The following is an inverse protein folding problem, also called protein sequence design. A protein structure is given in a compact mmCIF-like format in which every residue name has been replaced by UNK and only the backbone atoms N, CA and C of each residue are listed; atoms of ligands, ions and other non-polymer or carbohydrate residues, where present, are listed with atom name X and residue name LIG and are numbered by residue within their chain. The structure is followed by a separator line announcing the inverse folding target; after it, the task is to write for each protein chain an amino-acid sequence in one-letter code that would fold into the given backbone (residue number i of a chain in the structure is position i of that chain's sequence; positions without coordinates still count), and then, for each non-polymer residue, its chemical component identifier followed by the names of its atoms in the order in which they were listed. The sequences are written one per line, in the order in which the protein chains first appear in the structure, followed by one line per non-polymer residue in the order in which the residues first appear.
data_IF_410342047429
#
_entry.id   IF_410342047429
#
_cell.length_a   1.000
_cell.length_b   1.000
_cell.length_c   1.000
_cell.angle_alpha   90.00
_cell.angle_beta   90.00
_cell.angle_gamma   90.00
#
_symmetry.space_group_name_H-M   'P 1'
#
loop_
_entity.id
_entity.type
_entity.pdbx_description
1 polymer ?
#
# COMPACT_ATOMS: atom_id res chain seq x y z
N UNK A 1 -16.88 -13.30 -1.48
CA UNK A 1 -15.95 -12.93 -2.38
C UNK A 1 -15.70 -12.99 -3.54
N UNK A 2 -15.41 -12.41 -4.89
CA UNK A 2 -14.94 -12.97 -5.84
C UNK A 2 -13.74 -12.69 -5.89
N UNK A 3 -12.85 -13.92 -6.29
CA UNK A 3 -11.33 -13.62 -6.77
C UNK A 3 -11.68 -13.75 -8.38
N UNK A 4 -10.75 -12.45 -9.34
CA UNK A 4 -10.68 -12.79 -10.26
C UNK A 4 -8.69 -12.23 -10.76
N UNK A 5 -8.41 -13.25 -11.60
CA UNK A 5 -7.26 -13.27 -12.44
C UNK A 5 -7.14 -12.33 -13.60
N UNK A 6 -6.70 -10.65 -13.66
CA UNK A 6 -6.87 -10.15 -14.70
C UNK A 6 -5.76 -9.89 -15.84
N UNK A 7 -5.60 -10.24 -16.66
CA UNK A 7 -4.55 -9.96 -17.79
C UNK A 7 -5.20 -8.55 -18.75
N UNK A 8 -4.22 -7.64 -18.95
CA UNK A 8 -4.19 -6.84 -19.40
C UNK A 8 -3.48 -5.75 -19.83
N UNK A 9 -3.94 -4.66 -21.10
CA UNK A 9 -2.53 -3.79 -21.91
C UNK A 9 -2.00 -2.63 -21.11
N UNK A 10 -1.21 -2.86 -20.34
CA UNK A 10 -0.58 -1.77 -20.08
C UNK A 10 -0.62 -0.51 -20.99
N UNK A 11 -0.53 1.00 -21.19
CA UNK A 11 -0.51 1.72 -22.25
C UNK A 11 1.01 2.37 -21.37
N UNK A 12 1.15 2.49 -20.13
CA UNK A 12 2.14 3.44 -19.64
C UNK A 12 3.37 2.15 -19.24
N UNK A 13 2.83 1.07 -19.48
CA UNK A 13 4.39 0.21 -19.09
C UNK A 13 4.83 -0.61 -20.71
N UNK A 14 3.31 -0.39 -21.39
CA UNK A 14 3.68 -0.65 -23.26
C UNK A 14 3.67 -2.46 -23.46
N UNK A 15 2.88 -3.04 -22.66
CA UNK A 15 3.23 -4.08 -22.39
C UNK A 15 1.76 -5.27 -21.91
N UNK A 16 1.71 -6.42 -22.05
CA UNK A 16 0.89 -6.95 -21.33
C UNK A 16 1.47 -7.13 -19.59
N UNK A 17 0.38 -7.02 -18.83
CA UNK A 17 0.41 -7.26 -17.36
C UNK A 17 -0.44 -7.68 -16.79
N UNK A 18 -0.42 -8.06 -15.15
CA UNK A 18 -1.46 -8.60 -14.24
C UNK A 18 -1.64 -8.00 -12.95
N UNK A 19 -2.69 -8.46 -12.53
CA UNK A 19 -3.46 -7.93 -11.54
C UNK A 19 -3.84 -9.17 -10.75
N UNK A 20 -4.41 -9.31 -9.74
CA UNK A 20 -5.59 -9.95 -8.76
C UNK A 20 -6.17 -9.26 -7.86
N UNK A 21 -7.38 -9.26 -8.62
CA UNK A 21 -8.35 -8.70 -7.36
C UNK A 21 -9.39 -9.31 -6.69
N UNK A 22 -9.54 -8.96 -5.64
CA UNK A 22 -10.89 -9.32 -4.54
C UNK A 22 -11.46 -8.54 -4.46
N UNK A 23 -12.58 -8.79 -4.76
CA UNK A 23 -14.01 -8.57 -4.75
C UNK A 23 -15.07 -8.70 -3.55
N UNK A 24 -15.62 -7.89 -2.94
CA UNK A 24 -16.81 -7.84 -1.58
C UNK A 24 -17.99 -8.26 -2.43
N UNK A 25 -18.51 -9.61 -1.99
CA UNK A 25 -19.37 -10.21 -2.21
C UNK A 25 -20.26 -10.12 -0.96
N UNK A 26 -22.30 -10.31 -1.28
CA UNK A 26 -23.08 -10.32 -0.30
C UNK A 26 -22.94 -11.78 0.27
N UNK A 27 -22.28 -12.01 1.70
CA UNK A 27 -22.05 -13.56 2.01
C UNK A 27 -23.34 -13.71 2.95
N UNK A 28 -24.58 -13.34 2.46
CA UNK A 28 -25.72 -13.89 2.68
C UNK A 28 -26.21 -15.52 2.93
N UNK A 29 -25.43 -16.54 3.92
CA UNK A 29 -25.58 -17.90 3.54
C UNK A 29 -24.26 -18.91 3.13
N UNK A 30 -23.01 -17.35 3.18
CA UNK A 30 -21.65 -18.59 3.18
C UNK A 30 -21.63 -19.15 4.02
N UNK A 31 -21.10 -20.87 4.45
CA UNK A 31 -20.81 -20.70 5.88
C UNK A 31 -19.65 -20.96 6.34
N UNK A 32 -19.21 -20.40 7.64
CA UNK A 32 -17.89 -20.07 8.23
C UNK A 32 -17.74 -18.83 7.50
N UNK A 33 -18.21 -17.87 6.98
CA UNK A 33 -17.38 -16.38 6.12
C UNK A 33 -18.59 -15.12 6.42
N UNK A 34 -18.21 -14.33 7.42
CA UNK A 34 -18.22 -13.14 7.84
C UNK A 34 -18.71 -12.21 6.41
N UNK A 35 -19.23 -11.51 5.72
CA UNK A 35 -19.13 -10.88 4.50
C UNK A 35 -19.80 -8.82 4.26
N UNK A 36 -19.47 -8.39 4.38
CA UNK A 36 -20.06 -7.13 3.80
C UNK A 36 -20.43 -6.96 2.61
N UNK A 37 -21.05 -6.64 1.71
CA UNK A 37 -21.75 -6.10 0.43
C UNK A 37 -21.93 -4.80 0.42
N UNK A 38 -21.51 -4.05 0.01
CA UNK A 38 -21.88 -2.32 -0.46
C UNK A 38 -22.32 -2.30 -1.87
N UNK A 39 -23.17 -1.38 -1.99
CA UNK A 39 -22.85 -0.78 -3.53
C UNK A 39 -21.67 -0.22 -4.12
N UNK A 40 -20.92 0.48 -3.66
CA UNK A 40 -19.63 0.56 -3.79
C UNK A 40 -18.63 0.37 -2.57
N UNK A 41 -17.29 -0.34 -2.57
CA UNK A 41 -16.26 -0.53 -1.90
C UNK A 41 -15.40 0.14 -1.75
N UNK A 42 -14.65 0.19 -0.68
CA UNK A 42 -13.42 0.72 -0.59
C UNK A 42 -12.42 -0.02 -1.04
N UNK A 43 -11.34 0.87 -1.74
CA UNK A 43 -10.52 -0.08 -2.40
C UNK A 43 -8.91 -0.29 -1.92
N UNK A 44 -7.79 -1.40 -1.77
CA UNK A 44 -6.82 -1.34 -0.95
C UNK A 44 -6.09 -1.70 -2.35
N UNK A 45 -4.84 -0.63 -2.40
CA UNK A 45 -3.79 -1.75 -3.67
C UNK A 45 -2.65 -2.35 -2.95
N UNK A 46 -2.63 -3.13 -2.94
CA UNK A 46 -2.16 -4.14 -1.63
C UNK A 46 -0.58 -4.39 -2.68
N UNK A 47 0.32 -4.09 -2.41
CA UNK A 47 1.90 -4.08 -3.00
C UNK A 47 2.40 -5.52 -2.43
N UNK A 48 3.32 -5.67 -3.50
CA UNK A 48 4.37 -7.18 -3.08
C UNK A 48 5.62 -6.84 -3.04
N UNK A 49 6.28 -7.82 -2.18
CA UNK A 49 7.63 -7.53 -2.27
C UNK A 49 8.37 -7.97 -3.75
N UNK A 50 10.08 -8.09 -2.84
CA UNK A 50 11.27 -8.24 -3.99
C UNK A 50 10.91 -9.57 -4.41
N UNK A 51 11.45 -9.87 -5.53
CA UNK A 51 10.96 -11.43 -6.28
C UNK A 51 9.48 -12.13 -5.66
N UNK A 52 8.38 -11.25 -5.62
CA UNK A 52 7.09 -11.53 -5.76
C UNK A 52 6.26 -11.11 -6.68
N UNK A 53 5.33 -11.42 -6.63
CA UNK A 53 4.00 -11.39 -7.91
C UNK A 53 2.93 -11.13 -7.71
N UNK A 54 1.87 -10.48 -8.09
CA UNK A 54 0.14 -10.71 -7.90
C UNK A 54 -0.47 -11.20 -7.02
N UNK A 55 0.17 -12.76 -6.79
CA UNK A 55 -0.21 -14.01 -6.32
C UNK A 55 -0.05 -14.06 -4.73
N UNK A 56 1.16 -13.65 -4.66
CA UNK A 56 1.65 -13.68 -3.50
C UNK A 56 1.19 -13.61 -2.39
N UNK A 57 0.35 -12.45 -1.98
CA UNK A 57 -0.54 -12.56 -0.49
C UNK A 57 -1.35 -13.29 -0.50
N UNK A 58 -2.27 -13.96 -1.35
CA UNK A 58 -3.33 -14.94 -1.62
C UNK A 58 -2.44 -16.12 -1.11
N UNK A 59 -1.59 -16.60 -1.73
CA UNK A 59 -0.71 -17.96 -1.29
C UNK A 59 0.41 -17.64 -0.07
N UNK A 60 0.21 -16.63 0.28
CA UNK A 60 0.63 -16.71 1.95
C UNK A 60 0.45 -16.09 3.01
N UNK A 61 -0.66 -15.32 3.15
CA UNK A 61 -2.34 -15.10 3.34
C UNK A 61 -2.99 -15.42 3.50
N UNK A 62 -4.06 -15.53 4.67
CA UNK A 62 -5.52 -15.26 4.70
C UNK A 62 -6.45 -14.01 4.17
N UNK A 63 -5.52 -13.20 3.27
CA UNK A 63 -6.23 -11.84 2.78
C UNK A 63 -7.69 -11.44 2.64
N UNK A 64 -8.24 -12.60 1.14
CA UNK A 64 -9.39 -13.01 1.38
C UNK A 64 -10.24 -12.95 2.08
N UNK A 65 -10.29 -13.30 3.25
CA UNK A 65 -11.11 -13.34 4.25
C UNK A 65 -11.24 -12.48 5.34
N UNK A 66 -9.69 -11.76 5.41
CA UNK A 66 -9.32 -10.67 6.33
C UNK A 66 -10.46 -9.26 5.55
N UNK A 67 -9.95 -9.32 4.38
CA UNK A 67 -10.59 -8.55 3.47
C UNK A 67 -12.53 -8.27 3.67
N UNK A 68 -12.75 -9.94 3.45
CA UNK A 68 -14.51 -10.02 3.77
C UNK A 68 -14.62 -9.61 4.72
N UNK A 69 -14.02 -9.40 5.76
CA UNK A 69 -15.06 -8.82 7.22
C UNK A 69 -15.16 -7.50 7.16
N UNK A 70 -14.78 -6.45 5.93
CA UNK A 70 -14.81 -4.77 5.83
C UNK A 70 -15.12 -4.43 4.76
N UNK A 71 -16.24 -5.64 3.93
CA UNK A 71 -15.83 -5.28 2.30
C UNK A 71 -15.21 -4.80 1.38
N UNK A 72 -14.27 -4.56 1.78
CA UNK A 72 -12.93 -3.78 0.99
C UNK A 72 -12.63 -4.68 -0.18
N UNK A 73 -13.02 -3.83 -1.38
CA UNK A 73 -11.57 -4.33 -2.44
C UNK A 73 -10.06 -4.23 -2.18
N UNK A 74 -9.70 -6.12 -2.60
CA UNK A 74 -7.85 -5.52 -3.07
C UNK A 74 -7.69 -5.94 -4.20
N UNK A 75 -6.94 -5.09 -4.54
CA UNK A 75 -6.18 -4.98 -5.56
C UNK A 75 -4.58 -5.42 -5.62
N UNK A 76 -3.74 -6.55 -6.49
CA UNK A 76 -2.72 -6.78 -6.02
C UNK A 76 -2.02 -6.84 -6.93
N UNK A 77 -1.59 -5.85 -7.82
CA UNK A 77 -1.00 -5.58 -9.01
C UNK A 77 0.78 -6.28 -9.03
N UNK A 78 0.88 -6.80 -10.40
CA UNK A 78 2.42 -7.12 -10.25
C UNK A 78 3.37 -5.91 -10.85
N UNK A 79 4.66 -5.67 -10.58
CA UNK A 79 5.69 -4.72 -10.59
C UNK A 79 6.84 -5.17 -10.85
N UNK A 80 7.38 -6.32 -10.89
CA UNK A 80 8.53 -7.35 -11.31
C UNK A 80 9.30 -6.39 -9.83
N UNK A 81 10.93 -6.32 -10.23
CA UNK A 81 11.87 -5.60 -9.62
C UNK A 81 11.75 -4.00 -9.71
N UNK A 82 10.70 -3.77 -10.15
CA UNK A 82 10.02 -2.21 -10.29
C UNK A 82 10.46 -1.12 -9.23
N UNK A 83 10.66 -1.66 -7.97
CA UNK A 83 10.67 -0.29 -6.94
C UNK A 83 9.02 0.58 -6.92
N UNK A 84 8.20 0.24 -7.53
CA UNK A 84 6.70 0.80 -7.50
C UNK A 84 7.68 2.47 -7.75
N UNK A 85 8.36 2.91 -8.95
CA UNK A 85 9.53 3.85 -9.38
C UNK A 85 8.78 3.45 -10.82
N UNK A 86 9.17 5.23 -10.97
CA UNK A 86 9.54 5.69 -12.50
C UNK A 86 11.21 4.65 -12.67
N UNK A 87 11.65 3.93 -12.78
CA UNK A 87 12.81 3.25 -13.09
C UNK A 87 13.70 4.53 -13.85
N UNK A 88 14.95 4.88 -13.38
CA UNK A 88 15.97 5.43 -14.25
C UNK A 88 16.76 5.07 -15.30
N UNK A 89 16.58 3.64 -15.93
CA UNK A 89 16.45 2.56 -16.71
C UNK A 89 15.33 1.65 -16.66
N UNK A 90 14.30 1.63 -17.61
CA UNK A 90 13.23 0.82 -17.46
C UNK A 90 11.70 1.52 -16.92
N UNK A 91 11.26 0.51 -16.75
CA UNK A 91 9.61 0.64 -16.65
C UNK A 91 9.25 2.02 -15.76
N UNK A 92 8.02 2.30 -15.89
CA UNK A 92 7.44 3.46 -15.25
C UNK A 92 6.54 2.89 -14.40
N UNK A 93 7.04 2.27 -13.03
CA UNK A 93 5.93 1.44 -12.58
C UNK A 93 5.62 2.75 -11.73
N UNK A 94 5.51 3.56 -11.10
CA UNK A 94 5.27 4.83 -10.30
C UNK A 94 3.75 5.30 -10.69
N UNK A 95 4.26 5.65 -12.31
CA UNK A 95 3.15 6.19 -13.26
C UNK A 95 1.85 4.85 -13.63
N UNK A 96 2.25 3.78 -13.63
CA UNK A 96 1.31 2.93 -13.45
C UNK A 96 0.51 2.56 -12.41
N UNK A 97 0.91 2.39 -11.38
CA UNK A 97 0.02 2.17 -9.92
C UNK A 97 -0.34 3.57 -9.59
N UNK A 98 -0.02 4.55 -9.69
CA UNK A 98 -0.74 6.23 -9.34
C UNK A 98 -1.68 6.55 -10.06
N UNK A 99 -1.57 6.20 -11.57
CA UNK A 99 -2.71 6.85 -12.44
C UNK A 99 -3.30 5.79 -13.03
N UNK A 100 -2.60 4.91 -13.73
CA UNK A 100 -3.46 3.91 -14.94
C UNK A 100 -4.18 3.09 -13.88
N UNK A 101 -3.37 2.00 -13.47
CA UNK A 101 -4.44 1.11 -12.48
C UNK A 101 -5.27 1.78 -11.92
N UNK A 102 -5.72 2.64 -11.28
CA UNK A 102 -6.79 3.35 -10.61
C UNK A 102 -7.73 3.26 -11.63
N UNK A 103 -7.70 4.05 -12.63
CA UNK A 103 -8.56 4.08 -13.82
C UNK A 103 -8.99 2.94 -14.15
N UNK A 104 -7.92 1.96 -14.64
CA UNK A 104 -8.13 0.27 -15.40
C UNK A 104 -9.12 0.09 -13.99
N UNK A 105 -8.80 0.03 -12.91
CA UNK A 105 -9.75 -0.72 -11.77
C UNK A 105 -11.52 0.02 -11.85
N UNK A 106 -11.34 0.87 -12.09
CA UNK A 106 -12.68 1.46 -11.90
C UNK A 106 -13.30 1.51 -13.56
N UNK A 107 -12.93 1.22 -14.23
CA UNK A 107 -13.10 0.91 -15.24
C UNK A 107 -13.90 -0.46 -15.40
N UNK A 108 -13.38 -1.56 -15.04
CA UNK A 108 -13.68 -2.69 -15.22
C UNK A 108 -14.14 -2.93 -13.53
N UNK A 109 -14.79 -2.46 -13.17
CA UNK A 109 -15.06 -2.72 -11.60
C UNK A 109 -16.03 -1.54 -10.74
N UNK A 110 -16.99 -1.32 -11.50
CA UNK A 110 -17.68 0.16 -11.32
C UNK A 110 -18.06 0.03 -9.93
N UNK A 111 -18.15 -0.83 -8.98
CA UNK A 111 -17.96 -1.17 -7.66
C UNK A 111 -17.58 -0.32 -7.12
N UNK A 112 -15.80 -0.29 -7.41
CA UNK A 112 -14.75 0.82 -6.51
C UNK A 112 -15.05 2.24 -6.34
N UNK A 113 -14.79 2.44 -5.29
CA UNK A 113 -15.48 3.93 -4.84
C UNK A 113 -14.44 4.90 -5.85
N UNK A 114 -14.99 5.96 -6.36
CA UNK A 114 -13.79 6.45 -7.39
C UNK A 114 -13.22 7.91 -6.24
N UNK A 115 -13.75 7.54 -4.96
CA UNK A 115 -13.61 8.99 -3.83
C UNK A 115 -11.76 8.61 -3.69
N UNK A 116 -11.09 9.66 -2.87
CA UNK A 116 -9.75 9.16 -3.00
C UNK A 116 -9.65 8.96 -1.30
N UNK A 117 -10.72 9.49 -0.58
CA UNK A 117 -10.74 8.78 1.21
C UNK A 117 -11.47 7.40 1.14
N UNK A 118 -11.54 6.37 -0.37
CA UNK A 118 -11.83 5.09 -0.11
C UNK A 118 -11.14 4.39 -0.50
N UNK A 119 -9.42 4.95 -1.45
CA UNK A 119 -8.98 4.64 -1.57
C UNK A 119 -7.33 4.63 -0.81
N UNK A 120 -6.78 3.49 -0.74
CA UNK A 120 -5.40 3.07 -0.27
C UNK A 120 -4.84 2.18 -0.22
N UNK A 121 -3.44 2.64 0.05
CA UNK A 121 -2.25 1.56 -0.39
C UNK A 121 -1.73 0.74 0.73
N UNK A 122 -1.61 -0.35 0.84
CA UNK A 122 -0.32 -0.74 1.62
C UNK A 122 0.39 -1.81 1.19
N UNK A 123 1.39 -2.39 1.48
CA UNK A 123 2.45 -3.11 1.75
C UNK A 123 3.74 -4.01 2.40
N UNK A 124 4.32 -4.82 2.13
CA UNK A 124 5.66 -5.13 2.45
C UNK A 124 6.96 -5.03 1.77
N UNK A 125 7.60 -5.28 2.42
CA UNK A 125 9.19 -4.70 2.15
C UNK A 125 9.87 -3.52 1.08
N UNK A 126 9.90 -4.37 -0.41
CA UNK A 126 9.42 -3.13 -1.69
C UNK A 126 8.38 -2.45 -1.84
N UNK A 127 7.05 -3.55 -1.11
CA UNK A 127 5.94 -3.12 -1.32
C UNK A 127 5.79 -1.85 -0.43
N UNK A 128 6.24 -1.92 1.09
CA UNK A 128 6.26 -1.03 1.79
C UNK A 128 6.91 0.14 1.59
N UNK A 129 7.95 0.27 0.97
CA UNK A 129 8.37 1.13 0.52
C UNK A 129 7.49 1.83 -0.16
N UNK A 130 7.34 1.19 -1.67
CA UNK A 130 6.18 1.79 -2.57
C UNK A 130 4.80 1.76 -2.25
N UNK A 131 4.38 1.56 -0.91
CA UNK A 131 3.14 2.05 -0.28
C UNK A 131 3.15 3.85 0.34
N UNK A 132 4.12 3.54 0.96
CA UNK A 132 4.94 5.08 1.64
C UNK A 132 4.74 6.06 0.46
N UNK A 133 5.99 5.74 -0.42
CA UNK A 133 5.75 6.78 -1.69
C UNK A 133 4.65 6.76 -2.68
N UNK A 134 3.87 5.87 -2.69
CA UNK A 134 2.16 6.62 -3.44
C UNK A 134 1.88 7.39 -2.55
N UNK A 135 1.61 7.13 -1.25
CA UNK A 135 0.87 7.82 -0.15
C UNK A 135 1.46 9.43 -0.10
N UNK A 136 2.80 9.48 -0.04
CA UNK A 136 3.37 10.83 -0.11
C UNK A 136 3.53 11.34 -0.91
N UNK A 137 3.40 10.88 -2.57
CA UNK A 137 3.65 11.08 -3.76
C UNK A 137 2.65 11.53 -4.75
N UNK A 138 1.10 10.89 -4.44
CA UNK A 138 0.09 10.72 -4.91
C UNK A 138 -1.29 10.63 -4.15
N UNK A 139 -0.73 12.25 -3.06
CA UNK A 139 -2.24 11.64 -2.01
C UNK A 139 -3.71 12.55 -2.79
N UNK A 140 -3.22 12.80 -4.12
CA UNK A 140 -4.93 13.20 -4.90
C UNK A 140 -5.23 11.85 -4.78
N UNK A 141 -4.41 10.73 -4.76
CA UNK A 141 -5.15 9.32 -5.11
C UNK A 141 -5.59 8.35 -4.29
N UNK A 142 -4.35 8.43 -3.15
CA UNK A 142 -4.39 7.64 -1.99
C UNK A 142 -4.54 8.20 -0.57
N UNK A 143 -5.69 8.05 -0.13
CA UNK A 143 -6.16 8.49 1.36
C UNK A 143 -4.91 8.04 2.46
N UNK A 144 -4.18 6.83 2.45
CA UNK A 144 -3.60 6.53 3.67
C UNK A 144 -2.47 5.97 3.20
N UNK A 145 -1.57 5.33 3.45
CA UNK A 145 -0.53 4.55 3.36
C UNK A 145 -0.19 3.55 4.37
N UNK A 146 0.40 2.09 4.12
CA UNK A 146 0.60 1.46 5.27
C UNK A 146 1.93 0.52 4.81
N UNK A 147 2.67 0.68 5.29
CA UNK A 147 3.74 -0.27 5.59
C UNK A 147 4.46 -1.23 6.17
N UNK A 148 4.43 -2.69 5.97
CA UNK A 148 4.92 -3.54 6.22
C UNK A 148 6.65 -4.30 6.65
N UNK A 149 7.17 -3.65 7.57
CA UNK A 149 8.72 -4.05 6.66
C UNK A 149 8.87 -3.29 5.91
N UNK A 150 9.29 -1.86 5.92
CA UNK A 150 9.08 -1.78 4.55
C UNK A 150 10.48 -1.00 4.41
N UNK A 151 11.25 -1.28 3.10
CA UNK A 151 12.76 -0.34 2.69
C UNK A 151 12.75 0.63 2.65
N UNK A 152 12.27 1.28 3.95
CA UNK A 152 12.05 3.13 4.15
C UNK A 152 13.49 4.07 3.82
N UNK A 153 14.56 3.31 3.86
CA UNK A 153 15.77 4.35 3.63
C UNK A 153 16.90 3.77 2.39
N UNK A 154 15.94 4.01 1.44
CA UNK A 154 16.91 3.56 -0.08
C UNK A 154 18.09 4.33 0.18
N UNK A 155 18.31 5.20 0.51
CA UNK A 155 20.23 6.04 0.50
C UNK A 155 20.91 5.19 0.94
N UNK A 156 20.43 4.25 2.09
CA UNK A 156 21.95 2.96 2.20
C UNK A 156 21.70 1.67 1.25
N UNK A 157 21.02 1.83 0.06
CA UNK A 157 21.33 0.70 -0.54
C UNK A 157 22.82 0.82 -1.19
N UNK A 158 23.02 -0.61 -1.96
CA UNK A 158 24.60 -0.47 -2.47
C UNK A 158 24.53 0.28 -4.29
N UNK A 159 25.51 0.89 -4.10
CA UNK A 159 25.84 1.58 -5.25
C UNK A 159 25.91 0.47 -6.65
N UNK A 160 25.44 0.99 -7.29
CA UNK A 160 25.68 0.49 -9.02
C UNK A 160 24.86 -0.90 -9.17
N UNK A 161 25.07 -1.38 -10.50
CA UNK A 161 24.47 -2.29 -11.21
C UNK A 161 22.90 -2.28 -10.77
N UNK A 162 21.82 -3.23 -10.84
CA UNK A 162 20.42 -3.55 -10.53
C UNK A 162 19.72 -2.03 -9.72
N UNK A 163 20.53 -1.64 -8.77
CA UNK A 163 19.90 -0.29 -7.78
C UNK A 163 20.38 1.23 -8.60
N UNK A 164 20.87 1.10 -9.60
CA UNK A 164 21.21 2.13 -10.63
C UNK A 164 20.40 2.40 -11.54
N UNK A 165 19.78 1.26 -11.91
CA UNK A 165 18.46 1.09 -12.98
C UNK A 165 17.49 1.46 -12.44
N UNK A 166 17.22 1.18 -11.29
CA UNK A 166 16.48 1.53 -10.49
C UNK A 166 15.74 2.62 -10.08
N UNK A 167 17.39 3.26 -9.39
CA UNK A 167 16.64 4.52 -8.68
C UNK A 167 17.79 5.49 -9.23
N UNK A 168 19.03 5.00 -10.09
CA UNK A 168 19.68 6.14 -11.05
C UNK A 168 20.68 6.16 -9.86
N UNK A 169 21.98 7.44 -10.43
CA UNK A 169 23.36 7.46 -9.55
C UNK A 169 23.24 7.02 -7.97
N UNK A 170 23.46 6.40 -6.79
CA UNK A 170 23.64 6.61 -5.71
C UNK A 170 23.57 7.77 -4.99
N UNK A 171 24.71 8.90 -5.71
CA UNK A 171 24.28 10.36 -4.91
C UNK A 171 23.55 11.22 -5.27
N UNK A 172 22.38 10.21 -6.64
CA UNK A 172 21.19 11.47 -6.47
C UNK A 172 19.90 10.85 -5.85
N UNK A 173 20.07 10.00 -4.72
CA UNK A 173 18.96 9.35 -4.41
C UNK A 173 18.43 10.38 -3.19
N UNK A 174 19.50 10.87 -2.52
CA UNK A 174 19.37 11.83 -1.11
C UNK A 174 18.56 13.04 -1.74
N UNK A 175 17.25 13.62 -1.62
CA UNK A 175 16.38 14.70 -2.18
C UNK A 175 15.78 14.48 -3.19
N UNK A 176 15.91 13.16 -4.06
CA UNK A 176 15.43 12.95 -5.18
C UNK A 176 13.54 12.40 -4.95
N UNK A 177 13.42 12.59 -6.07
CA UNK A 177 11.57 11.68 -6.17
C UNK A 177 11.49 10.96 -5.49
N UNK A 178 12.45 9.68 -5.20
CA UNK A 178 12.24 8.50 -4.92
C UNK A 178 12.65 8.42 -3.50
N UNK A 179 13.46 9.35 -2.75
CA UNK A 179 14.08 9.46 -1.10
C UNK A 179 12.41 10.01 -0.55
N UNK A 180 12.19 8.89 0.55
CA UNK A 180 10.91 9.20 1.31
C UNK A 180 11.13 10.37 2.38
N UNK A 181 11.95 10.80 2.90
CA UNK A 181 12.19 11.59 3.64
C UNK A 181 11.85 12.92 2.76
N UNK A 182 12.77 13.19 1.86
CA UNK A 182 12.07 14.19 1.16
C UNK A 182 11.29 14.45 0.30
N UNK A 183 10.41 13.72 0.56
CA UNK A 183 9.17 13.26 -0.05
C UNK A 183 8.00 13.79 0.95
N UNK A 184 8.45 13.64 2.62
CA UNK A 184 7.81 13.77 3.63
C UNK A 184 8.02 15.38 3.90
N UNK A 185 9.41 15.68 3.42
CA UNK A 185 9.61 17.35 3.85
C UNK A 185 8.13 18.21 2.96
N UNK A 186 8.57 17.79 1.64
CA UNK A 186 7.81 18.41 0.80
C UNK A 186 6.28 18.68 0.63
N UNK A 187 5.65 17.76 1.52
CA UNK A 187 4.24 18.08 1.77
C UNK A 187 3.73 18.80 3.27
N UNK A 188 2.91 19.83 2.70
CA UNK A 188 2.25 21.15 3.05
C UNK A 188 1.82 20.25 4.78
N UNK A 189 1.53 20.28 5.90
CA UNK A 189 0.76 19.57 7.31
C UNK A 189 -0.54 19.25 6.65
N UNK A 190 -1.63 20.35 6.37
CA UNK A 190 -2.97 19.62 5.58
C UNK A 190 -3.20 18.77 4.69
N UNK A 191 -1.33 18.79 3.95
CA UNK A 191 -1.56 17.90 3.03
C UNK A 191 -1.27 16.22 3.08
N UNK A 192 -0.78 15.65 4.09
CA UNK A 192 -0.21 15.00 4.71
C UNK A 192 -1.25 13.63 5.01
N UNK A 193 -0.86 12.83 4.60
CA UNK A 193 -1.85 11.63 4.65
C UNK A 193 -1.62 10.72 5.97
N UNK A 194 -3.09 10.61 6.35
CA UNK A 194 -2.25 9.47 8.14
C UNK A 194 -1.48 8.35 7.37
N UNK A 195 -0.31 7.83 8.43
CA UNK A 195 0.39 6.44 8.08
C UNK A 195 0.55 5.59 9.16
N UNK A 196 0.58 4.60 8.43
CA UNK A 196 0.87 3.41 9.40
C UNK A 196 2.42 2.46 8.89
N UNK A 197 3.06 1.78 10.00
CA UNK A 197 4.46 1.73 10.10
C UNK A 197 4.37 0.47 10.96
N UNK A 198 4.99 -0.70 11.07
CA UNK A 198 5.16 -2.14 11.35
C UNK A 198 6.54 -2.81 10.86
N UNK A 199 7.21 -2.56 12.06
CA UNK A 199 8.26 -3.74 11.46
C UNK A 199 9.08 -4.71 12.76
N UNK A 200 9.27 -5.92 12.81
CA UNK A 200 9.84 -6.63 13.26
C UNK A 200 11.26 -6.24 14.60
N UNK A 201 11.28 -6.65 15.29
CA UNK A 201 12.40 -5.93 16.12
C UNK A 201 13.63 -6.93 15.89
N UNK A 202 13.54 -8.29 14.97
CA UNK A 202 14.94 -8.75 14.34
C UNK A 202 14.92 -8.67 12.89
N UNK A 203 14.01 -7.37 12.48
CA UNK A 203 14.28 -7.10 10.69
C UNK A 203 15.50 -6.39 10.65
N UNK A 204 15.83 -6.35 9.69
CA UNK A 204 17.67 -6.00 9.10
C UNK A 204 16.85 -4.72 8.64
N UNK A 205 15.76 -4.27 8.19
CA UNK A 205 15.44 -3.41 7.90
C UNK A 205 14.45 -2.11 8.91
N UNK A 206 15.25 -2.93 10.18
CA UNK A 206 14.41 -2.22 11.31
C UNK A 206 15.08 -0.34 11.18
N UNK A 207 16.08 -0.60 11.05
CA UNK A 207 17.19 0.75 11.23
C UNK A 207 16.52 2.03 10.23
N UNK A 208 15.96 1.70 9.25
CA UNK A 208 16.08 2.49 8.38
C UNK A 208 14.17 2.84 8.67
N UNK A 209 13.29 2.11 9.28
CA UNK A 209 11.86 2.34 9.30
C UNK A 209 12.04 3.04 10.98
N UNK A 210 13.28 2.89 11.37
CA UNK A 210 13.22 3.61 13.01
C UNK A 210 13.49 5.15 12.33
N UNK A 211 14.86 5.43 11.49
CA UNK A 211 15.04 6.94 10.74
C UNK A 211 13.83 7.49 10.35
N UNK A 212 12.82 7.02 9.24
CA UNK A 212 11.65 7.30 8.81
C UNK A 212 10.43 7.77 9.63
N UNK A 213 10.58 7.02 10.78
CA UNK A 213 9.37 7.14 11.92
C UNK A 213 9.75 8.35 12.70
N UNK A 214 10.88 8.42 13.26
CA UNK A 214 11.42 9.49 13.62
C UNK A 214 11.31 11.01 12.85
N UNK A 215 11.62 10.73 11.58
CA UNK A 215 11.60 11.93 11.19
C UNK A 215 10.27 12.54 10.11
N UNK A 216 9.36 11.39 10.12
CA UNK A 216 7.30 11.88 10.13
C UNK A 216 7.54 12.09 11.85
N UNK A 217 7.63 11.52 12.68
CA UNK A 217 6.84 12.27 13.96
C UNK A 217 7.45 13.78 14.08
N UNK A 218 8.74 14.09 13.84
CA UNK A 218 9.49 15.20 14.09
C UNK A 218 8.63 16.56 13.34
N UNK A 219 8.32 16.01 11.90
CA UNK A 219 7.45 16.75 10.58
C UNK A 219 6.01 16.72 11.20
N UNK A 220 5.23 16.25 12.07
CA UNK A 220 4.19 16.32 12.66
C UNK A 220 3.05 15.61 11.91
N UNK A 221 3.09 14.45 11.42
CA UNK A 221 2.65 13.38 10.41
C UNK A 221 1.75 13.31 11.91
N UNK A 222 0.45 12.34 11.53
CA UNK A 222 -0.56 11.49 12.13
C UNK A 222 0.07 9.86 11.22
N UNK A 223 1.09 9.47 12.24
CA UNK A 223 1.74 8.47 12.04
C UNK A 223 1.44 7.36 13.13
N UNK A 224 0.72 6.22 12.73
CA UNK A 224 0.29 5.13 14.00
C UNK A 224 1.72 3.84 13.41
N UNK A 225 2.84 4.11 14.30
CA UNK A 225 3.96 2.86 14.78
C UNK A 225 3.80 1.79 15.62
N UNK A 226 4.19 0.69 14.89
CA UNK A 226 4.71 -0.09 16.14
C UNK A 226 5.47 -1.16 15.77
N UNK A 227 5.94 -1.98 16.76
CA UNK A 227 6.80 -2.71 17.13
C UNK A 227 6.81 -4.28 17.86
N UNK A 228 7.05 -5.20 16.98
CA UNK A 228 7.03 -6.64 17.94
C UNK A 228 8.08 -7.27 17.74
N UNK A 229 8.16 -8.72 18.31
CA UNK A 229 9.36 -9.88 17.83
C UNK A 229 8.84 -10.39 16.46
N UNK A 230 9.96 -10.39 15.76
CA UNK A 230 9.38 -10.81 14.30
C UNK A 230 10.80 -10.36 13.59
N UNK A 231 10.83 -11.28 12.52
CA UNK A 231 12.09 -11.01 11.38
C UNK A 231 11.52 -11.12 9.85
N UNK A 232 12.32 -10.51 9.12
CA UNK A 232 11.69 -10.19 8.02
C UNK A 232 11.04 -11.51 7.36
N UNK A 233 9.69 -11.97 7.82
CA UNK A 233 8.86 -13.28 7.21
C UNK A 233 7.69 -13.18 6.90
N UNK A 234 7.14 -13.85 6.07
CA UNK A 234 5.82 -14.03 5.67
C UNK A 234 4.59 -14.23 6.35
N UNK A 235 4.95 -15.17 8.20
CA UNK A 235 3.88 -14.95 9.37
C UNK A 235 3.75 -14.21 9.74
N UNK A 236 4.71 -12.90 9.47
CA UNK A 236 4.52 -11.27 10.69
C UNK A 236 3.82 -10.78 10.09
N UNK A 237 3.99 -10.88 8.19
CA UNK A 237 3.25 -9.87 7.49
C UNK A 237 1.90 -10.42 7.47
N UNK A 238 1.57 -11.32 7.54
CA UNK A 238 0.17 -12.51 7.81
C UNK A 238 -0.61 -11.89 8.98
N UNK A 239 0.18 -11.78 9.78
CA UNK A 239 -0.19 -11.56 11.06
C UNK A 239 -0.75 -10.03 11.53
N UNK A 240 0.00 -9.19 10.67
CA UNK A 240 -0.02 -7.92 10.94
C UNK A 240 -0.58 -7.22 9.62
N UNK A 241 -0.76 -7.44 8.55
CA UNK A 241 -2.21 -7.22 7.84
C UNK A 241 -3.30 -7.10 8.36
N UNK A 242 -3.67 -7.93 9.06
CA UNK A 242 -4.75 -7.43 9.71
C UNK A 242 -5.16 -6.37 10.65
N UNK A 243 -3.98 -5.79 11.34
CA UNK A 243 -4.18 -4.48 12.18
C UNK A 243 -4.14 -3.56 11.19
N UNK A 244 -3.42 -3.82 10.09
CA UNK A 244 -3.36 -2.84 9.19
C UNK A 244 -4.79 -2.26 8.20
N UNK A 245 -5.71 -3.44 8.04
CA UNK A 245 -7.01 -3.50 7.92
C UNK A 245 -7.72 -3.10 8.80
N UNK A 246 -8.02 -3.39 10.03
CA UNK A 246 -8.59 -2.65 10.88
C UNK A 246 -7.74 -1.39 10.97
N UNK A 247 -7.21 -0.48 10.74
CA UNK A 247 -6.77 0.85 10.80
C UNK A 247 -6.91 1.71 9.56
N UNK A 248 -7.51 0.92 8.47
CA UNK A 248 -7.82 1.46 7.12
C UNK A 248 -9.24 1.57 7.49
N UNK A 249 -10.10 0.51 8.26
CA UNK A 249 -11.23 0.34 7.85
C UNK A 249 -11.97 1.04 9.16
N UNK A 250 -11.75 1.45 10.83
CA UNK A 250 -12.54 1.27 11.54
C UNK A 250 -12.50 2.78 12.38
N UNK A 251 -11.35 3.81 11.37
CA UNK A 251 -11.30 5.28 12.24
C UNK A 251 -12.47 5.81 11.39
N UNK A 252 -13.81 5.31 10.75
CA UNK A 252 -15.04 5.87 10.72
C UNK A 252 -15.73 5.85 11.18
N UNK A 253 -15.61 4.91 12.33
CA UNK A 253 -16.57 4.27 13.27
C UNK A 253 -16.44 5.94 14.54
N UNK A 254 -16.18 6.97 14.40
CA UNK A 254 -16.07 8.14 15.37
C UNK A 254 -17.74 8.35 15.31
N UNK A 255 -18.49 8.86 16.49
CA UNK A 255 -19.62 9.26 16.36
C UNK A 255 -20.01 10.89 15.77
N UNK A 256 -20.41 11.16 14.55
CA UNK A 256 -20.68 12.20 14.67
C UNK A 256 -21.02 12.91 15.84
N UNK A 257 -20.64 14.37 16.48
CA UNK A 257 -21.29 14.95 17.49
C UNK A 257 -22.37 15.46 17.48
N UNK A 258 -23.60 14.99 16.30
CA UNK A 258 -24.77 15.85 15.91
C UNK A 258 -25.57 14.65 17.01
N UNK A 259 -25.73 13.88 17.83
CA UNK A 259 -26.66 12.94 18.29
C UNK A 259 -26.94 13.21 19.54
N UNK A 260 -26.53 14.13 20.20
CA UNK A 260 -26.50 14.40 21.35
C UNK A 260 -27.25 16.15 21.59
N UNK A 261 -28.87 15.84 21.34
CA UNK A 261 -29.54 17.19 21.82
C UNK A 261 -30.92 16.38 21.23
N UNK A 262 -31.39 15.54 22.33
CA UNK A 262 -33.05 15.47 22.37
C UNK A 262 -33.54 14.68 23.81
N UNK A 263 -33.47 14.81 24.53
CA UNK A 263 -34.61 14.76 25.84
C UNK A 263 -34.67 15.99 26.53
#
# INVERSE_FOLDING_TARGET
MALLHVNFYSRTLERETQMDVILPEAAKKLIGMEGVATRQCKTLYLLHGMSDDQTIWQRRTSIERYAAAYGLAVVMPTTDLGWYTDMYRGDKYFAFITRELPAVCRDLFPMMSPRREDTYVAGLSMGGYGALKCALRAGDVFSRGASLSGAADIRQLPPGGYWEDVFGPREQIPGSFNDLFAAAEALPPENRPPLYMWCGTEDSLLPGNHALRDHLLALGYDLTYAESAGNHAWQWWDLHIQDVLRWLCLLYTSPSPRDSTSS
#
